data_IF_111941123187
#
_entry.id   IF_111941123187
#
_cell.length_a   1.000
_cell.length_b   1.000
_cell.length_c   1.000
_cell.angle_alpha   90.00
_cell.angle_beta   90.00
_cell.angle_gamma   90.00
#
_symmetry.space_group_name_H-M   'P 1'
#
loop_
_entity.id
_entity.type
_entity.pdbx_description
1 polymer ?
#
# COMPACT_ATOMS: atom_id res chain seq x y z
N UNK A 1 14.33 68.79 -22.68
CA UNK A 1 13.14 68.30 -22.48
C UNK A 1 13.86 67.15 -23.68
N UNK A 2 13.88 65.85 -23.02
CA UNK A 2 14.15 64.60 -23.59
C UNK A 2 13.16 63.62 -23.00
N UNK A 3 12.26 63.17 -23.54
CA UNK A 3 11.18 62.19 -23.14
C UNK A 3 12.42 60.90 -22.78
N UNK A 4 12.78 60.32 -21.62
CA UNK A 4 12.65 58.79 -21.34
C UNK A 4 11.47 57.76 -21.45
N UNK A 5 11.54 57.15 -22.21
CA UNK A 5 10.47 55.46 -22.33
C UNK A 5 11.19 54.71 -21.07
N UNK A 6 10.31 54.53 -19.85
CA UNK A 6 10.19 53.05 -19.50
C UNK A 6 9.88 51.81 -20.02
N UNK A 7 10.24 50.82 -20.02
CA UNK A 7 10.08 49.43 -20.29
C UNK A 7 9.27 48.61 -19.32
N UNK A 8 7.69 48.49 -19.75
CA UNK A 8 7.24 47.54 -18.66
C UNK A 8 7.81 45.94 -18.62
N UNK A 9 7.43 45.75 -17.56
CA UNK A 9 7.97 44.65 -16.83
C UNK A 9 6.87 43.54 -17.02
N UNK A 10 6.98 42.56 -18.05
CA UNK A 10 5.36 41.30 -18.16
C UNK A 10 6.24 40.57 -17.00
N UNK A 11 5.76 40.40 -15.52
CA UNK A 11 5.87 39.14 -15.31
C UNK A 11 4.51 38.34 -15.32
N UNK A 12 4.89 37.59 -15.88
CA UNK A 12 4.03 35.82 -15.25
C UNK A 12 4.42 34.37 -16.48
N UNK A 13 5.41 33.94 -16.12
CA UNK A 13 5.63 32.93 -16.95
C UNK A 13 5.50 31.79 -16.04
N UNK A 14 4.66 31.09 -15.64
CA UNK A 14 4.54 29.67 -14.29
C UNK A 14 4.86 28.64 -15.61
N UNK A 15 6.12 27.97 -15.08
CA UNK A 15 7.00 26.89 -15.77
C UNK A 15 5.24 25.68 -15.18
N UNK A 16 4.70 25.50 -16.26
CA UNK A 16 4.28 23.76 -16.17
C UNK A 16 4.64 23.15 -16.72
N UNK A 17 5.54 22.30 -15.89
CA UNK A 17 6.51 20.93 -16.58
C UNK A 17 5.62 19.81 -17.05
N UNK A 18 5.02 19.24 -17.99
CA UNK A 18 3.92 18.31 -18.21
C UNK A 18 4.97 16.86 -17.96
N UNK A 19 4.09 16.54 -17.32
CA UNK A 19 4.68 14.74 -17.32
C UNK A 19 4.55 14.16 -18.79
N UNK A 20 4.85 13.99 -19.55
CA UNK A 20 4.57 13.02 -20.64
C UNK A 20 5.18 11.28 -20.36
N UNK A 21 4.48 10.71 -19.19
CA UNK A 21 4.81 8.94 -19.50
C UNK A 21 3.98 8.96 -20.62
N UNK A 22 5.18 8.60 -21.77
CA UNK A 22 4.99 8.61 -23.18
C UNK A 22 4.26 6.67 -23.04
N UNK A 23 2.63 6.67 -23.00
CA UNK A 23 2.04 5.74 -22.82
C UNK A 23 2.06 4.90 -24.48
N UNK A 24 2.88 4.11 -24.70
CA UNK A 24 2.86 3.31 -25.30
C UNK A 24 1.73 2.32 -25.73
N UNK A 25 0.41 3.20 -26.05
CA UNK A 25 -0.77 2.22 -26.48
C UNK A 25 -0.76 1.07 -27.39
N UNK A 26 -0.06 0.16 -27.53
CA UNK A 26 -0.04 -1.20 -27.74
C UNK A 26 -1.57 -1.57 -27.55
N UNK A 27 -2.58 -2.28 -28.62
CA UNK A 27 -3.01 -2.76 -28.67
C UNK A 27 -3.27 -4.15 -28.24
N UNK A 28 -3.23 -5.37 -27.05
CA UNK A 28 -4.08 -6.68 -26.93
C UNK A 28 -3.93 -7.30 -25.82
N UNK A 29 -5.26 -7.97 -26.10
CA UNK A 29 -5.40 -9.10 -25.01
C UNK A 29 -5.20 -8.72 -23.60
N UNK A 30 -6.25 -7.63 -23.23
CA UNK A 30 -5.90 -8.43 -21.86
C UNK A 30 -7.55 -9.33 -21.54
N UNK A 31 -6.99 -10.57 -20.74
CA UNK A 31 -8.11 -11.10 -20.26
C UNK A 31 -9.39 -10.57 -19.24
N UNK A 32 -9.71 -9.96 -19.93
CA UNK A 32 -11.05 -9.18 -18.99
C UNK A 32 -12.02 -10.97 -18.62
N UNK A 33 -11.45 -11.43 -17.39
CA UNK A 33 -12.69 -11.95 -17.16
C UNK A 33 -14.46 -11.14 -17.06
N UNK A 34 -14.93 -11.93 -17.33
CA UNK A 34 -16.59 -11.49 -17.42
C UNK A 34 -16.80 -11.92 -15.94
N UNK A 35 -16.87 -10.89 -15.03
CA UNK A 35 -17.81 -11.15 -13.99
C UNK A 35 -19.28 -12.19 -13.97
N UNK A 36 -19.71 -12.90 -13.46
CA UNK A 36 -20.90 -13.79 -13.43
C UNK A 36 -21.66 -12.83 -13.09
N UNK A 37 -23.03 -12.76 -13.79
CA UNK A 37 -24.34 -11.99 -13.21
C UNK A 37 -25.10 -13.21 -11.87
N UNK A 38 -25.12 -12.52 -10.52
CA UNK A 38 -25.94 -12.79 -9.54
C UNK A 38 -27.27 -12.91 -10.37
N UNK A 39 -27.46 -14.80 -10.20
CA UNK A 39 -28.90 -14.77 -10.28
C UNK A 39 -29.77 -14.54 -9.73
N UNK A 40 -30.55 -13.46 -9.76
CA UNK A 40 -32.25 -13.11 -9.51
C UNK A 40 -33.25 -14.58 -9.02
N UNK A 41 -33.09 -15.09 -7.97
CA UNK A 41 -34.35 -16.27 -8.27
C UNK A 41 -35.82 -15.42 -7.96
N UNK A 42 -36.16 -15.28 -9.64
CA UNK A 42 -37.37 -15.12 -9.52
C UNK A 42 -38.57 -16.68 -9.20
N UNK A 43 -39.13 -16.77 -8.57
CA UNK A 43 -40.50 -17.89 -8.15
C UNK A 43 -41.28 -17.56 -8.87
N UNK A 44 -41.87 -18.19 -9.66
CA UNK A 44 -42.78 -18.74 -10.45
C UNK A 44 -44.32 -18.75 -9.61
N UNK A 45 -44.93 -17.31 -9.55
CA UNK A 45 -46.57 -17.40 -9.87
C UNK A 45 -47.42 -17.47 -11.09
N UNK A 46 -47.83 -18.56 -11.42
CA UNK A 46 -49.16 -18.27 -12.37
C UNK A 46 -50.25 -17.51 -12.50
N UNK A 47 -50.91 -16.72 -13.05
CA UNK A 47 -52.25 -16.58 -13.63
C UNK A 47 -52.75 -15.74 -14.66
N UNK A 48 -53.60 -16.24 -15.68
CA UNK A 48 -53.70 -15.21 -17.41
C UNK A 48 -54.57 -14.31 -17.01
N UNK A 49 -54.29 -13.47 -17.84
CA UNK A 49 -55.61 -13.26 -18.98
C UNK A 49 -55.34 -11.95 -19.43
N UNK A 50 -55.81 -11.67 -21.15
CA UNK A 50 -56.62 -10.87 -21.91
C UNK A 50 -55.61 -9.94 -22.35
N UNK A 51 -55.55 -9.55 -23.87
CA UNK A 51 -56.34 -9.20 -25.07
C UNK A 51 -56.04 -7.71 -25.08
N UNK A 52 -55.48 -6.91 -25.54
CA UNK A 52 -56.03 -5.19 -25.90
C UNK A 52 -55.09 -4.72 -26.66
N UNK A 53 -55.04 -4.04 -27.91
CA UNK A 53 -54.86 -3.64 -28.90
C UNK A 53 -54.30 -2.02 -28.69
N UNK A 54 -53.02 -1.64 -29.75
CA UNK A 54 -53.14 -0.10 -30.21
C UNK A 54 -53.18 0.84 -28.71
N UNK A 55 -52.19 1.92 -28.88
CA UNK A 55 -51.70 3.01 -29.96
C UNK A 55 -50.80 4.18 -29.25
N UNK A 56 -50.28 4.74 -30.76
CA UNK A 56 -49.81 5.62 -30.35
C UNK A 56 -49.90 7.28 -29.83
N UNK A 57 -49.23 7.79 -29.17
CA UNK A 57 -49.54 9.12 -28.56
C UNK A 57 -48.63 9.73 -28.07
N UNK A 58 -47.85 10.41 -28.17
CA UNK A 58 -46.99 11.61 -27.98
C UNK A 58 -47.83 12.53 -27.33
N UNK A 59 -47.95 13.41 -26.74
CA UNK A 59 -48.07 14.92 -25.96
C UNK A 59 -47.45 15.06 -24.94
N UNK A 60 -46.61 16.04 -24.82
CA UNK A 60 -45.76 17.69 -24.02
C UNK A 60 -46.91 17.62 -22.61
N UNK A 61 -46.85 18.31 -21.40
CA UNK A 61 -47.27 18.93 -20.67
C UNK A 61 -46.81 19.58 -19.56
N UNK A 62 -46.48 20.61 -19.35
CA UNK A 62 -45.48 21.57 -18.68
C UNK A 62 -45.94 21.94 -17.42
N UNK A 63 -45.89 22.60 -16.40
CA UNK A 63 -46.28 23.83 -15.61
C UNK A 63 -47.36 23.02 -14.31
N UNK A 64 -46.55 23.98 -13.61
CA UNK A 64 -47.52 24.67 -11.86
C UNK A 64 -47.32 24.00 -10.68
N UNK A 65 -46.79 24.62 -9.44
CA UNK A 65 -46.77 25.12 -8.17
C UNK A 65 -47.42 24.47 -7.26
N UNK A 66 -47.01 23.78 -5.88
CA UNK A 66 -47.95 24.02 -4.90
C UNK A 66 -46.94 23.99 -3.49
N UNK A 67 -46.67 24.93 -3.07
CA UNK A 67 -46.36 25.17 -1.22
C UNK A 67 -47.60 24.82 -0.64
N UNK A 68 -47.79 24.07 0.78
CA UNK A 68 -47.92 24.90 1.52
C UNK A 68 -47.20 25.31 2.67
N UNK A 69 -46.66 26.04 3.17
CA UNK A 69 -45.88 26.64 4.54
C UNK A 69 -46.82 26.07 5.75
N UNK A 70 -46.90 25.75 6.83
CA UNK A 70 -47.21 25.52 8.03
C UNK A 70 -46.42 24.65 9.31
N UNK A 71 -45.60 26.00 10.03
CA UNK A 71 -45.33 25.94 11.32
C UNK A 71 -46.03 24.57 12.26
N UNK A 72 -44.85 24.63 13.59
CA UNK A 72 -45.21 24.77 14.47
C UNK A 72 -44.68 23.48 15.90
N UNK A 73 -43.77 24.02 16.31
CA UNK A 73 -43.78 22.54 18.13
C UNK A 73 -43.05 21.56 18.12
N UNK A 74 -42.83 21.56 19.33
CA UNK A 74 -41.93 21.55 20.24
C UNK A 74 -41.62 20.35 20.35
N UNK A 75 -40.31 21.18 22.11
CA UNK A 75 -39.11 20.22 22.75
C UNK A 75 -39.60 18.47 23.50
N UNK A 76 -38.81 17.93 23.21
CA UNK A 76 -38.72 16.99 24.66
C UNK A 76 -37.50 16.50 24.99
N UNK A 77 -37.10 17.24 25.48
CA UNK A 77 -35.54 16.61 26.58
C UNK A 77 -36.20 15.38 26.92
N UNK A 78 -35.14 14.01 27.27
CA UNK A 78 -35.13 13.18 27.96
C UNK A 78 -34.02 12.47 28.36
N UNK A 79 -33.54 12.90 29.87
CA UNK A 79 -32.36 12.74 30.27
C UNK A 79 -32.38 10.86 30.89
N UNK A 80 -31.21 10.22 30.90
CA UNK A 80 -31.13 8.96 31.31
C UNK A 80 -30.18 8.59 31.62
N UNK A 81 -28.93 8.71 32.40
CA UNK A 81 -28.64 8.14 33.40
C UNK A 81 -28.61 6.36 33.18
N UNK A 82 -27.89 5.31 33.12
CA UNK A 82 -27.39 4.25 34.04
C UNK A 82 -25.86 4.37 34.00
N UNK A 83 -25.77 4.23 35.25
CA UNK A 83 -24.15 4.02 35.53
C UNK A 83 -23.36 2.31 36.13
N UNK A 84 -22.22 2.59 35.94
CA UNK A 84 -21.97 1.11 35.75
C UNK A 84 -20.50 1.40 36.82
N UNK A 85 -20.50 1.16 37.99
CA UNK A 85 -19.03 0.90 38.47
C UNK A 85 -18.77 -0.29 38.38
N UNK A 86 -17.56 -0.45 38.39
CA UNK A 86 -16.82 -2.29 38.45
C UNK A 86 -15.84 -2.06 39.08
N UNK A 87 -15.21 -2.30 40.57
CA UNK A 87 -14.18 -2.07 41.24
C UNK A 87 -13.99 -3.38 41.05
N UNK A 88 -13.09 -4.02 41.05
CA UNK A 88 -12.03 -5.75 40.83
C UNK A 88 -10.81 -5.06 41.54
N UNK A 89 -10.27 -4.95 41.90
CA UNK A 89 -9.76 -5.82 43.60
C UNK A 89 -8.58 -6.71 43.76
N UNK A 90 -7.60 -6.21 43.86
CA UNK A 90 -6.17 -6.89 44.01
C UNK A 90 -6.16 -8.49 43.96
N UNK A 91 -5.57 -9.49 43.81
CA UNK A 91 -4.53 -10.51 44.49
C UNK A 91 -3.00 -10.30 43.63
N UNK A 92 -1.72 -10.52 44.31
CA UNK A 92 -0.64 -11.33 44.74
C UNK A 92 -1.03 -12.89 44.25
N UNK A 93 0.18 -13.29 44.22
CA UNK A 93 1.84 -13.73 44.35
C UNK A 93 2.28 -14.61 43.89
N UNK A 94 3.84 -14.83 43.66
CA UNK A 94 4.43 -15.64 43.53
C UNK A 94 4.17 -16.91 43.52
N UNK A 95 5.06 -17.59 43.11
CA UNK A 95 5.94 -19.11 42.91
C UNK A 95 7.09 -19.35 41.65
N UNK A 96 8.13 -19.24 41.99
CA UNK A 96 9.30 -19.95 41.60
C UNK A 96 9.67 -21.38 42.26
N UNK A 97 10.43 -21.89 41.50
CA UNK A 97 11.15 -23.25 42.25
C UNK A 97 12.28 -23.25 41.19
N UNK A 98 13.55 -23.51 41.84
CA UNK A 98 15.11 -23.67 41.51
C UNK A 98 14.95 -24.94 41.78
N UNK A 99 15.47 -25.79 40.67
CA UNK A 99 16.89 -27.05 41.07
C UNK A 99 15.98 -28.18 41.90
N UNK A 100 16.50 -29.51 41.53
CA UNK A 100 18.35 -29.70 40.99
C UNK A 100 18.61 -30.29 40.17
N UNK A 101 20.43 -30.26 40.44
CA UNK A 101 20.97 -30.77 39.81
C UNK A 101 21.24 -32.39 39.71
N UNK A 102 22.62 -32.98 38.36
CA UNK A 102 23.69 -34.09 38.13
C UNK A 102 22.05 -35.02 37.23
N UNK A 103 23.15 -35.53 36.02
CA UNK A 103 24.92 -36.41 35.96
C UNK A 103 25.18 -36.55 34.84
N UNK A 104 26.07 -35.97 34.78
CA UNK A 104 26.67 -36.99 33.60
C UNK A 104 27.08 -38.54 33.75
N UNK A 105 27.16 -39.39 32.28
CA UNK A 105 28.58 -40.22 32.53
C UNK A 105 29.37 -39.69 30.95
N UNK A 106 30.39 -40.03 31.40
CA UNK A 106 31.41 -40.77 30.24
C UNK A 106 31.77 -41.34 28.90
N UNK A 107 32.16 -40.71 27.64
CA UNK A 107 33.18 -41.49 26.96
C UNK A 107 32.82 -42.43 26.80
N UNK A 108 33.03 -42.71 25.09
CA UNK A 108 33.77 -44.46 24.25
C UNK A 108 34.30 -43.51 23.17
N UNK A 109 35.38 -43.32 22.79
CA UNK A 109 36.53 -43.45 21.82
C UNK A 109 36.62 -44.15 20.78
N UNK A 110 36.41 -43.97 19.31
CA UNK A 110 36.67 -44.72 18.74
C UNK A 110 37.37 -43.61 17.34
N UNK A 111 38.60 -43.76 17.07
CA UNK A 111 39.52 -43.09 16.25
C UNK A 111 39.16 -43.34 14.63
N UNK A 112 38.78 -42.43 13.95
CA UNK A 112 39.21 -42.81 12.84
C UNK A 112 39.71 -41.35 11.86
N UNK A 113 40.34 -41.18 11.21
CA UNK A 113 41.06 -40.73 9.57
C UNK A 113 40.87 -38.70 10.24
N UNK A 114 42.03 -38.37 10.53
CA UNK A 114 42.27 -36.70 9.76
C UNK A 114 41.97 -36.65 8.41
N UNK A 115 40.82 -36.22 8.15
CA UNK A 115 40.75 -35.38 6.53
C UNK A 115 40.72 -34.13 6.76
N UNK A 116 42.17 -33.29 7.13
CA UNK A 116 41.91 -31.54 6.90
C UNK A 116 41.30 -31.14 5.43
N UNK A 117 39.81 -30.70 5.80
CA UNK A 117 39.14 -29.95 5.08
C UNK A 117 38.96 -28.62 5.46
N UNK A 118 39.95 -28.07 5.03
CA UNK A 118 39.57 -26.34 4.57
C UNK A 118 38.70 -25.99 5.03
N UNK A 119 37.49 -26.01 5.87
CA UNK A 119 36.13 -25.66 5.74
C UNK A 119 36.35 -23.93 5.61
N UNK A 120 36.14 -23.73 4.08
CA UNK A 120 36.18 -22.30 3.86
C UNK A 120 35.42 -22.17 3.94
N UNK A 121 34.74 -20.96 5.32
CA UNK A 121 33.70 -19.98 5.37
C UNK A 121 33.55 -19.16 4.60
N UNK A 122 32.94 -19.56 3.77
CA UNK A 122 32.74 -18.34 2.67
C UNK A 122 31.26 -18.43 2.07
N UNK A 123 30.55 -18.51 3.17
CA UNK A 123 28.85 -18.59 3.31
C UNK A 123 28.66 -17.68 4.20
N UNK A 124 29.35 -16.28 4.61
CA UNK A 124 29.01 -15.03 4.99
C UNK A 124 28.32 -14.61 3.75
N UNK A 125 27.71 -14.98 2.75
CA UNK A 125 27.28 -13.98 1.67
C UNK A 125 26.02 -13.06 2.12
N UNK A 126 26.18 -11.64 2.50
CA UNK A 126 26.01 -11.06 3.91
C UNK A 126 24.19 -10.68 3.23
N UNK A 127 23.28 -11.74 3.59
CA UNK A 127 21.93 -11.72 3.42
C UNK A 127 20.95 -10.89 2.86
N UNK A 128 21.45 -10.66 1.38
CA UNK A 128 20.91 -9.84 0.19
C UNK A 128 19.75 -9.55 0.37
N UNK A 129 19.07 -8.33 1.01
CA UNK A 129 17.36 -8.09 1.08
C UNK A 129 16.54 -8.83 0.18
N UNK A 130 16.22 -10.09 0.61
CA UNK A 130 14.77 -10.52 -0.19
C UNK A 130 13.53 -9.89 -0.20
N UNK A 131 13.74 -8.78 -0.20
CA UNK A 131 12.63 -7.97 -1.13
C UNK A 131 11.74 -7.00 -0.23
N UNK A 132 11.07 -6.17 -0.66
CA UNK A 132 10.19 -4.52 -0.37
C UNK A 132 11.12 -4.01 0.35
N UNK A 133 11.08 -2.52 0.67
CA UNK A 133 11.71 -1.07 1.42
C UNK A 133 11.17 -0.31 1.03
N UNK A 134 9.88 -0.15 0.32
CA UNK A 134 9.81 0.98 -0.51
C UNK A 134 9.08 2.08 0.21
N UNK A 135 8.11 1.98 1.34
CA UNK A 135 8.20 2.62 2.38
C UNK A 135 8.60 2.43 3.31
N UNK A 136 9.28 3.30 4.37
CA UNK A 136 10.22 3.10 5.18
C UNK A 136 9.42 3.55 6.75
N UNK A 137 8.29 4.27 6.77
CA UNK A 137 7.75 4.63 8.07
C UNK A 137 6.48 5.62 6.91
N UNK A 138 5.09 5.32 7.82
CA UNK A 138 4.44 6.07 7.45
C UNK A 138 2.88 6.82 8.86
N UNK A 139 2.76 7.66 8.75
CA UNK A 139 1.78 7.88 9.64
C UNK A 139 0.59 8.79 8.73
N UNK A 140 -0.71 8.58 8.79
CA UNK A 140 -2.25 8.75 8.08
C UNK A 140 -2.38 9.84 8.87
N UNK A 141 -2.82 11.12 8.20
CA UNK A 141 -3.49 12.01 8.81
C UNK A 141 -4.81 11.84 9.94
N UNK A 142 -4.49 12.47 11.11
CA UNK A 142 -5.59 12.32 11.73
C UNK A 142 -6.90 12.08 11.33
N UNK A 143 -8.07 11.24 11.39
CA UNK A 143 -9.06 10.92 11.42
C UNK A 143 -10.11 10.62 12.46
N UNK A 144 -11.18 11.31 12.58
CA UNK A 144 -11.92 10.84 13.90
C UNK A 144 -11.21 11.25 15.35
N UNK A 145 -9.75 12.09 15.28
CA UNK A 145 -9.08 12.48 16.32
C UNK A 145 -8.31 11.60 16.25
N UNK A 146 -7.84 10.05 15.87
CA UNK A 146 -6.81 9.66 15.63
C UNK A 146 -6.23 9.32 14.45
N UNK A 147 -5.06 8.98 14.67
CA UNK A 147 -3.94 9.19 13.90
C UNK A 147 -3.95 7.25 13.39
N UNK A 148 -4.16 6.67 12.61
CA UNK A 148 -4.23 5.62 11.82
C UNK A 148 -2.41 5.31 11.66
N UNK A 149 -2.06 4.39 12.36
CA UNK A 149 -1.07 3.73 12.37
C UNK A 149 -1.12 2.16 11.66
N UNK A 150 -0.38 1.89 10.15
CA UNK A 150 0.00 1.26 9.44
C UNK A 150 1.12 0.63 8.93
N UNK A 151 1.13 -1.23 9.61
CA UNK A 151 1.97 -2.05 9.22
C UNK A 151 3.63 -1.53 9.37
N UNK A 152 3.79 -0.61 9.56
CA UNK A 152 5.33 -0.07 10.33
C UNK A 152 5.13 0.47 11.44
N UNK A 153 3.86 0.39 11.99
CA UNK A 153 3.18 1.30 13.61
C UNK A 153 2.38 0.80 14.34
N UNK A 154 2.55 -0.57 14.80
CA UNK A 154 2.31 -1.26 16.09
C UNK A 154 3.19 -0.36 17.21
N UNK A 155 2.53 0.13 18.29
CA UNK A 155 3.91 0.20 19.29
C UNK A 155 4.72 -1.10 19.83
N UNK A 156 4.07 -2.58 19.13
CA UNK A 156 4.52 -3.52 19.42
C UNK A 156 5.32 -3.79 18.11
N UNK A 157 5.50 -3.01 16.98
CA UNK A 157 6.37 -3.40 15.89
C UNK A 157 7.73 -3.29 16.34
N UNK A 158 8.30 -4.13 16.08
CA UNK A 158 9.92 -4.33 16.76
C UNK A 158 10.83 -3.61 15.26
N UNK A 159 10.25 -3.05 14.39
CA UNK A 159 10.35 -2.39 13.15
C UNK A 159 11.82 -2.94 12.62
N UNK A 160 11.99 -4.13 12.82
CA UNK A 160 12.63 -4.83 11.81
C UNK A 160 11.48 -5.62 10.32
N UNK A 161 11.79 -4.90 9.79
CA UNK A 161 10.41 -5.60 8.32
C UNK A 161 10.87 -6.83 8.21
N UNK A 162 9.40 -7.37 9.16
CA UNK A 162 9.46 -8.65 8.96
C UNK A 162 9.09 -9.78 7.79
N UNK A 163 10.43 -9.93 7.14
CA UNK A 163 10.36 -10.90 6.03
C UNK A 163 10.27 -12.30 7.01
N UNK A 164 9.29 -12.78 6.28
CA UNK A 164 9.03 -14.19 6.97
C UNK A 164 9.82 -15.44 6.59
N UNK A 165 10.44 -16.15 7.41
CA UNK A 165 11.52 -17.49 7.00
C UNK A 165 11.43 -18.04 5.88
N UNK A 166 10.28 -17.38 5.10
CA UNK A 166 9.58 -18.38 3.79
C UNK A 166 9.85 -17.00 2.69
N UNK A 167 10.40 -15.71 2.78
CA UNK A 167 10.87 -15.16 1.78
C UNK A 167 9.83 -14.07 1.92
N UNK A 168 8.28 -14.45 2.46
CA UNK A 168 7.22 -13.66 2.16
C UNK A 168 7.52 -12.46 3.16
N UNK A 169 6.71 -11.02 2.08
CA UNK A 169 6.47 -9.89 2.90
C UNK A 169 4.90 -9.16 2.86
N UNK A 170 4.32 -8.84 3.99
CA UNK A 170 3.46 -8.38 3.63
C UNK A 170 2.75 -6.50 4.41
N UNK A 171 3.13 -5.91 3.50
CA UNK A 171 3.26 -4.26 3.55
C UNK A 171 1.46 -3.69 3.40
N UNK A 172 1.41 -2.70 4.27
CA UNK A 172 -0.31 -1.99 3.57
C UNK A 172 -0.81 -1.63 2.91
N UNK A 173 -0.10 -2.04 1.17
CA UNK A 173 -0.92 -1.94 -0.04
C UNK A 173 -0.10 -3.11 -0.73
N UNK A 174 0.67 -4.17 -0.36
CA UNK A 174 1.13 -4.95 -1.09
C UNK A 174 2.01 -6.23 -0.34
N UNK A 175 1.53 -7.36 -0.75
CA UNK A 175 2.42 -8.60 -0.68
C UNK A 175 2.78 -9.45 -1.23
N UNK A 176 3.86 -10.03 -1.07
CA UNK A 176 4.79 -11.12 -2.10
C UNK A 176 5.41 -12.32 -1.63
N UNK A 177 5.84 -12.52 -2.27
CA UNK A 177 7.35 -13.46 -2.01
C UNK A 177 7.20 -15.03 -3.19
N UNK A 178 8.32 -16.11 -2.70
CA UNK A 178 9.42 -16.02 -2.05
C UNK A 178 10.18 -14.58 -2.04
N UNK A 179 10.38 -13.49 -3.02
CA UNK A 179 11.04 -12.37 -3.49
C UNK A 179 10.09 -11.23 -4.25
N UNK A 180 9.62 -10.34 -3.14
CA UNK A 180 8.90 -9.42 -3.28
C UNK A 180 10.08 -8.12 -3.71
N UNK A 181 9.65 -7.99 -5.50
CA UNK A 181 10.34 -6.92 -6.15
C UNK A 181 10.57 -5.60 -5.69
N UNK A 182 12.11 -4.74 -4.93
CA UNK A 182 12.01 -3.52 -4.15
C UNK A 182 11.82 -2.28 -5.42
N UNK A 183 10.90 -1.55 -5.09
CA UNK A 183 10.48 -0.23 -5.74
C UNK A 183 11.80 0.75 -5.85
N UNK A 184 12.16 1.51 -6.97
CA UNK A 184 10.95 1.51 -8.33
C UNK A 184 10.92 0.00 -8.85
N UNK A 185 10.50 -0.44 -9.48
CA UNK A 185 10.05 -1.47 -10.24
C UNK A 185 10.09 -1.08 -11.59
N UNK A 186 10.98 -1.79 -12.20
CA UNK A 186 10.47 -1.97 -13.65
C UNK A 186 9.72 -3.08 -14.43
N UNK A 187 8.54 -3.08 -14.83
CA UNK A 187 7.97 -4.36 -15.10
C UNK A 187 7.92 -4.45 -16.39
N UNK A 188 8.47 -5.53 -17.41
CA UNK A 188 8.28 -5.99 -18.33
C UNK A 188 7.58 -7.32 -18.91
N UNK A 189 6.99 -7.22 -20.03
CA UNK A 189 6.64 -8.66 -20.42
C UNK A 189 6.99 -9.42 -20.94
N UNK A 190 6.87 -10.58 -20.25
CA UNK A 190 7.58 -11.78 -21.30
C UNK A 190 7.80 -11.66 -22.63
N UNK A 191 9.45 -12.38 -22.45
CA UNK A 191 9.57 -11.86 -24.54
C UNK A 191 8.32 -13.63 -24.80
N UNK A 192 8.18 -13.81 -26.01
CA UNK A 192 7.04 -14.25 -26.79
C UNK A 192 7.88 -15.63 -26.86
N UNK A 193 9.26 -15.89 -26.76
CA UNK A 193 9.81 -17.49 -26.31
C UNK A 193 10.14 -17.95 -25.00
N UNK A 194 9.54 -16.74 -24.18
CA UNK A 194 9.82 -17.70 -22.99
C UNK A 194 8.79 -18.69 -22.58
N UNK A 195 8.73 -19.41 -22.22
CA UNK A 195 8.01 -20.71 -21.84
C UNK A 195 7.07 -20.40 -20.83
N UNK A 196 7.20 -19.25 -19.63
CA UNK A 196 6.25 -19.23 -19.09
C UNK A 196 4.88 -18.31 -19.55
N UNK A 197 5.16 -17.80 -20.82
CA UNK A 197 3.86 -16.93 -21.87
C UNK A 197 2.77 -17.91 -21.44
N UNK A 198 2.85 -19.14 -21.62
CA UNK A 198 1.32 -19.57 -21.83
C UNK A 198 1.00 -20.28 -20.56
N UNK A 199 1.52 -19.71 -19.39
CA UNK A 199 1.32 -20.50 -17.78
C UNK A 199 -0.54 -19.77 -17.67
N UNK A 200 -0.58 -18.57 -18.30
CA UNK A 200 -2.23 -18.04 -17.88
C UNK A 200 -3.32 -18.48 -18.49
N UNK A 201 -2.79 -19.61 -19.96
CA UNK A 201 -3.62 -20.49 -20.65
C UNK A 201 -3.58 -21.70 -20.09
N UNK A 202 -2.77 -22.27 -18.69
CA UNK A 202 -3.44 -23.34 -18.17
C UNK A 202 -4.46 -22.78 -16.89
N UNK A 203 -5.79 -24.03 -17.62
CA UNK A 203 -7.06 -23.38 -17.20
C UNK A 203 -7.33 -23.95 -15.11
N UNK A 204 -6.79 -24.95 -15.29
CA UNK A 204 -6.49 -25.68 -13.85
C UNK A 204 -5.58 -24.73 -13.24
N UNK A 205 -4.65 -24.38 -13.55
CA UNK A 205 -3.62 -23.30 -12.38
C UNK A 205 -4.51 -22.13 -12.11
N UNK A 206 -5.57 -21.40 -13.19
CA UNK A 206 -5.98 -20.52 -13.16
C UNK A 206 -7.21 -20.53 -12.11
N UNK A 207 -7.99 -21.67 -12.28
CA UNK A 207 -8.83 -21.83 -11.22
C UNK A 207 -8.67 -21.91 -10.08
N UNK A 208 -7.29 -22.67 -9.92
CA UNK A 208 -6.86 -23.10 -8.37
C UNK A 208 -6.70 -21.40 -8.16
N UNK A 209 -5.89 -20.52 -8.69
CA UNK A 209 -5.47 -18.89 -8.42
C UNK A 209 -7.16 -18.15 -8.01
N UNK A 210 -8.01 -18.49 -9.14
CA UNK A 210 -9.22 -17.76 -8.70
C UNK A 210 -9.78 -18.29 -7.22
N UNK A 211 -9.80 -19.52 -6.99
CA UNK A 211 -10.40 -19.98 -6.20
C UNK A 211 -10.04 -19.94 -4.93
N UNK A 212 -8.14 -19.39 -4.90
CA UNK A 212 -7.54 -19.20 -3.86
C UNK A 212 -8.48 -17.53 -3.62
N UNK A 213 -8.24 -16.87 -4.51
CA UNK A 213 -8.57 -15.55 -3.91
C UNK A 213 -10.17 -15.48 -3.56
N UNK A 214 -10.69 -16.27 -3.93
CA UNK A 214 -12.16 -16.26 -3.54
C UNK A 214 -12.24 -16.39 -2.17
N UNK A 215 -11.58 -17.38 -1.77
CA UNK A 215 -11.91 -18.17 -0.36
C UNK A 215 -11.32 -17.12 0.87
N UNK A 216 -10.09 -16.67 0.46
CA UNK A 216 -9.51 -14.83 0.72
C UNK A 216 -10.37 -13.99 0.51
N UNK A 217 -11.69 -13.53 0.09
CA UNK A 217 -12.37 -12.34 0.00
C UNK A 217 -11.40 -11.49 -0.98
N UNK A 218 -10.63 -11.94 -1.89
CA UNK A 218 -9.62 -10.80 -2.36
C UNK A 218 -10.31 -11.02 -3.85
N UNK A 219 -11.14 -9.66 -4.36
CA UNK A 219 -11.62 -9.54 -5.55
C UNK A 219 -10.27 -9.30 -6.81
N UNK A 220 -10.07 -9.64 -7.65
CA UNK A 220 -8.75 -9.02 -8.32
C UNK A 220 -9.20 -8.33 -9.75
N UNK A 221 -8.69 -6.84 -9.58
CA UNK A 221 -9.14 -6.24 -10.72
C UNK A 221 -8.20 -6.61 -11.87
N UNK A 222 -6.87 -7.19 -11.99
CA UNK A 222 -6.32 -7.55 -13.09
C UNK A 222 -5.50 -8.94 -12.62
N UNK A 223 -4.75 -9.32 -13.18
CA UNK A 223 -3.87 -10.82 -12.96
C UNK A 223 -3.44 -10.87 -14.56
N UNK A 224 -1.61 -10.54 -14.13
CA UNK A 224 -0.69 -10.85 -15.18
C UNK A 224 0.50 -11.31 -14.57
N UNK A 225 1.42 -11.89 -15.54
CA UNK A 225 2.41 -12.59 -15.43
C UNK A 225 3.83 -11.37 -15.99
N UNK A 226 4.86 -10.88 -15.20
CA UNK A 226 5.55 -9.75 -16.06
C UNK A 226 7.16 -10.22 -14.95
N UNK A 227 7.82 -10.00 -16.20
CA UNK A 227 9.34 -9.89 -15.35
C UNK A 227 9.79 -8.86 -14.80
N UNK A 228 9.49 -8.89 -13.56
CA UNK A 228 9.92 -7.79 -12.17
C UNK A 228 11.72 -7.23 -12.37
N UNK A 229 12.06 -6.20 -12.16
CA UNK A 229 13.56 -5.78 -12.12
C UNK A 229 13.12 -4.61 -11.05
N UNK A 230 14.17 -4.77 -10.52
CA UNK A 230 14.25 -3.35 -9.52
C UNK A 230 15.62 -2.53 -10.16
N UNK A 231 15.15 -0.73 -9.72
CA UNK A 231 16.36 -0.54 -11.06
C UNK A 231 17.68 -0.54 -9.27
N UNK A 232 17.46 -0.62 -8.51
CA UNK A 232 18.40 -1.28 -7.44
C UNK A 232 19.37 -2.02 -8.11
N UNK A 233 18.22 -3.41 -8.27
CA UNK A 233 19.24 -4.33 -8.56
C UNK A 233 18.76 -4.91 -9.83
N UNK A 234 20.05 -4.42 -10.86
CA UNK A 234 20.12 -4.33 -12.46
C UNK A 234 20.27 -6.04 -13.22
N UNK A 235 20.45 -6.69 -12.21
CA UNK A 235 21.14 -8.39 -12.91
C UNK A 235 19.93 -9.30 -12.64
N UNK A 236 18.71 -8.55 -11.42
CA UNK A 236 18.12 -9.95 -10.62
C UNK A 236 16.74 -9.60 -11.68
N UNK A 237 16.09 -9.67 -13.14
CA UNK A 237 14.97 -10.17 -13.72
C UNK A 237 13.97 -10.90 -12.76
N UNK A 238 13.35 -11.55 -12.71
CA UNK A 238 12.33 -12.18 -11.64
C UNK A 238 11.19 -12.16 -12.26
N UNK A 239 10.70 -13.65 -12.98
CA UNK A 239 8.94 -13.27 -13.24
C UNK A 239 8.33 -13.59 -12.02
N UNK A 240 7.48 -12.46 -12.52
CA UNK A 240 6.62 -12.13 -11.15
C UNK A 240 4.78 -12.66 -11.68
N UNK A 241 4.08 -13.43 -10.71
CA UNK A 241 2.76 -13.18 -11.48
C UNK A 241 2.35 -12.14 -10.43
N UNK A 242 1.54 -11.08 -10.83
CA UNK A 242 1.25 -9.92 -9.95
C UNK A 242 -0.54 -10.00 -10.22
N UNK A 243 -0.97 -10.11 -9.28
CA UNK A 243 -2.53 -9.77 -8.67
C UNK A 243 -2.88 -8.24 -8.27
N UNK A 244 -4.07 -7.28 -9.51
CA UNK A 244 -4.12 -6.00 -8.67
C UNK A 244 -4.99 -6.26 -7.96
N UNK A 245 -5.39 -5.73 -6.62
CA UNK A 245 -6.57 -5.57 -5.70
C UNK A 245 -6.72 -4.68 -5.15
N UNK A 246 -8.00 -4.45 -4.20
CA UNK A 246 -8.19 -3.23 -3.72
C UNK A 246 -7.79 -3.59 -2.32
N UNK A 247 -7.13 -2.84 -1.34
CA UNK A 247 -7.23 -3.59 -0.01
C UNK A 247 -7.49 -2.35 1.06
N UNK A 248 -8.96 -3.04 1.26
CA UNK A 248 -9.47 -2.39 2.48
C UNK A 248 -9.15 -2.15 3.70
N UNK A 249 -8.80 -3.54 4.20
CA UNK A 249 -8.52 -4.00 5.53
C UNK A 249 -6.99 -4.69 5.36
N UNK A 250 -6.75 -4.36 7.17
CA UNK A 250 -5.22 -4.76 6.72
C UNK A 250 -5.08 -5.84 7.74
N UNK A 251 -5.04 -7.08 7.26
CA UNK A 251 -5.14 -8.35 7.80
C UNK A 251 -3.94 -9.50 7.21
N UNK A 252 -4.11 -11.09 7.65
CA UNK A 252 -3.14 -11.82 6.78
C UNK A 252 -3.98 -12.49 5.54
N UNK A 253 -4.94 -12.38 5.17
CA UNK A 253 -5.86 -12.57 4.01
C UNK A 253 -4.43 -12.64 2.91
N UNK A 254 -3.82 -11.83 2.29
CA UNK A 254 -3.56 -11.41 1.20
C UNK A 254 -2.49 -12.44 1.40
N UNK A 255 -1.65 -12.15 2.21
CA UNK A 255 -0.51 -12.90 2.57
C UNK A 255 -0.69 -14.23 2.68
N UNK A 256 -1.59 -14.88 2.74
CA UNK A 256 -2.07 -16.60 3.28
C UNK A 256 -2.61 -16.86 1.95
N UNK A 257 -3.54 -15.73 1.05
CA UNK A 257 -3.87 -15.81 -0.22
C UNK A 257 -2.68 -16.06 -1.33
N UNK A 258 -1.08 -15.18 -1.41
CA UNK A 258 -0.07 -14.82 -1.93
C UNK A 258 0.91 -16.52 -1.76
N UNK A 259 0.57 -16.73 -0.59
CA UNK A 259 1.46 -18.19 -0.28
C UNK A 259 0.59 -19.19 -0.95
N UNK A 260 -0.45 -19.26 -0.85
CA UNK A 260 -1.54 -20.60 -1.41
C UNK A 260 -1.07 -20.30 -2.68
N UNK A 261 -1.26 -19.30 -3.84
CA UNK A 261 -0.75 -18.96 -5.16
C UNK A 261 0.43 -19.38 -5.55
N UNK A 262 1.24 -19.24 -4.87
CA UNK A 262 2.71 -19.30 -5.34
C UNK A 262 3.16 -21.47 -5.14
N UNK A 263 2.36 -21.58 -4.05
CA UNK A 263 2.14 -23.24 -3.61
C UNK A 263 1.74 -23.50 -4.84
N UNK A 264 0.66 -23.46 -5.42
CA UNK A 264 0.03 -23.93 -6.65
C UNK A 264 0.88 -23.45 -7.90
N UNK A 265 1.72 -22.80 -7.94
CA UNK A 265 2.74 -22.67 -8.72
C UNK A 265 3.98 -23.45 -8.61
N UNK A 266 4.17 -23.40 -7.43
CA UNK A 266 5.76 -24.97 -7.02
C UNK A 266 5.17 -26.10 -7.19
N UNK A 267 4.12 -26.49 -7.49
CA UNK A 267 3.61 -28.02 -7.62
C UNK A 267 3.35 -28.31 -9.02
N UNK A 268 3.39 -27.18 -9.43
CA UNK A 268 2.83 -27.30 -11.18
C UNK A 268 4.68 -26.98 -11.74
N UNK A 269 5.70 -27.33 -10.95
CA UNK A 269 7.33 -27.27 -11.51
C UNK A 269 7.69 -25.84 -11.66
N UNK A 270 7.28 -24.46 -11.09
CA UNK A 270 6.48 -23.06 -11.36
C UNK A 270 7.17 -22.33 -9.87
N UNK A 271 7.90 -23.37 -9.16
CA UNK A 271 8.44 -22.75 -8.24
C UNK A 271 9.78 -21.35 -8.32
N UNK A 272 9.85 -21.10 -9.60
CA UNK A 272 10.77 -19.76 -9.34
C UNK A 272 9.96 -18.57 -9.99
N UNK A 273 8.64 -18.66 -10.13
CA UNK A 273 7.16 -17.27 -10.31
C UNK A 273 7.52 -17.24 -8.53
N UNK A 274 7.60 -15.49 -8.69
CA UNK A 274 7.40 -15.13 -7.52
C UNK A 274 5.98 -14.57 -7.97
N UNK A 275 5.12 -13.94 -6.67
CA UNK A 275 3.59 -14.15 -6.29
C UNK A 275 3.52 -12.59 -5.64
N UNK A 276 2.74 -11.87 -6.32
CA UNK A 276 2.26 -10.14 -5.65
C UNK A 276 1.02 -9.89 -5.91
N UNK A 277 0.74 -9.65 -4.76
CA UNK A 277 -0.76 -9.20 -4.12
C UNK A 277 -0.31 -7.94 -4.10
N UNK A 278 -0.97 -6.63 -4.92
CA UNK A 278 -0.86 -5.47 -4.94
C UNK A 278 -1.98 -4.18 -5.02
N UNK A 279 -2.07 -3.30 -4.05
CA UNK A 279 -3.12 -2.10 -4.96
C UNK A 279 -2.20 -1.46 -5.73
N UNK A 280 -3.53 -1.17 -6.95
CA UNK A 280 -2.98 -0.28 -8.04
C UNK A 280 -1.83 0.85 -7.70
N UNK A 281 -2.79 1.80 -6.69
CA UNK A 281 -2.34 2.53 -5.81
C UNK A 281 -0.59 3.09 -5.63
N UNK A 282 -0.07 1.64 -5.29
CA UNK A 282 1.01 2.07 -5.36
C UNK A 282 2.43 2.10 -5.96
N UNK A 283 1.81 1.95 -7.64
CA UNK A 283 2.82 2.09 -8.75
C UNK A 283 2.22 3.75 -8.82
N UNK A 284 1.44 4.24 -8.76
CA UNK A 284 0.63 5.51 -9.46
C UNK A 284 0.92 7.05 -8.51
N UNK A 285 1.84 7.58 -8.03
CA UNK A 285 1.53 8.28 -7.18
C UNK A 285 1.98 9.74 -7.96
N UNK A 286 1.04 10.63 -7.76
CA UNK A 286 0.85 11.77 -8.34
C UNK A 286 1.35 12.73 -7.15
N UNK A 287 2.62 13.70 -7.21
CA UNK A 287 2.74 14.70 -6.50
C UNK A 287 2.24 15.94 -7.05
N UNK A 288 1.55 16.73 -5.88
CA UNK A 288 1.27 18.39 -6.37
C UNK A 288 1.86 19.20 -5.15
N UNK A 289 2.51 20.22 -5.27
CA UNK A 289 3.07 21.13 -5.00
C UNK A 289 1.71 21.65 -3.52
N UNK A 290 2.18 22.14 -2.81
CA UNK A 290 1.28 23.16 -2.21
C UNK A 290 1.06 24.11 -2.51
N UNK A 291 0.18 24.77 -2.14
CA UNK A 291 -0.92 25.79 -2.56
C UNK A 291 -0.80 27.01 -1.38
N UNK A 292 -0.86 28.47 -1.88
CA UNK A 292 -1.95 29.50 -0.69
C UNK A 292 -2.90 29.15 -0.25
N UNK A 293 -3.96 28.36 -0.69
CA UNK A 293 -5.08 27.83 -0.33
C UNK A 293 -4.86 26.89 1.01
N UNK A 294 -3.52 26.09 0.99
CA UNK A 294 -4.14 24.57 1.82
C UNK A 294 -3.51 25.62 3.42
N UNK A 295 -3.78 24.57 4.18
CA UNK A 295 -4.27 25.08 5.59
C UNK A 295 -2.23 25.06 6.35
N UNK A 296 -1.41 24.07 5.32
CA UNK A 296 -0.09 24.35 5.77
C UNK A 296 1.07 25.50 5.27
N UNK A 297 -0.26 26.42 4.65
CA UNK A 297 0.97 27.36 3.88
C UNK A 297 0.99 28.71 4.74
N UNK A 298 0.29 29.41 5.50
CA UNK A 298 0.57 29.99 6.92
C UNK A 298 1.94 29.76 7.21
N UNK A 299 2.13 28.36 7.70
CA UNK A 299 2.94 27.56 8.78
C UNK A 299 4.16 27.10 7.88
N UNK A 300 4.25 27.07 6.63
CA UNK A 300 5.06 26.23 5.88
C UNK A 300 6.48 26.47 6.04
N UNK A 301 7.09 27.45 6.26
CA UNK A 301 8.55 28.45 6.19
C UNK A 301 9.14 27.44 7.74
N UNK A 302 8.13 27.70 8.78
CA UNK A 302 8.29 27.68 10.12
C UNK A 302 8.26 25.95 10.02
N UNK A 303 7.66 25.01 9.48
CA UNK A 303 7.49 24.00 9.10
C UNK A 303 8.52 23.41 8.37
N UNK A 304 9.43 23.94 7.63
CA UNK A 304 10.80 23.14 6.86
C UNK A 304 11.51 24.22 7.77
N UNK A 305 11.80 25.24 8.51
CA UNK A 305 12.67 25.50 9.13
C UNK A 305 13.26 24.27 10.46
N UNK A 306 12.02 24.18 11.19
CA UNK A 306 11.99 22.67 12.40
C UNK A 306 12.33 21.28 11.58
N UNK A 307 12.02 21.13 10.44
CA UNK A 307 12.06 19.52 9.73
C UNK A 307 13.58 19.93 9.70
N UNK A 308 14.54 20.73 8.77
CA UNK A 308 16.05 20.95 8.23
C UNK A 308 16.82 21.13 10.07
N UNK A 309 16.01 21.55 11.18
CA UNK A 309 17.11 21.92 12.41
C UNK A 309 16.85 20.99 13.18
N UNK A 310 15.30 20.16 13.60
CA UNK A 310 15.20 18.80 14.72
C UNK A 310 15.76 17.34 13.82
N UNK A 311 15.62 17.46 12.28
CA UNK A 311 15.57 16.17 11.89
C UNK A 311 17.07 15.73 11.24
N UNK A 312 18.11 14.32 11.65
CA UNK A 312 18.59 14.41 11.08
C UNK A 312 18.53 13.36 9.46
N UNK A 313 19.00 14.40 8.95
CA UNK A 313 19.33 14.57 7.19
C UNK A 313 20.06 13.26 6.60
N UNK A 314 20.75 12.60 7.43
CA UNK A 314 21.81 11.77 7.19
C UNK A 314 20.96 10.27 5.73
N UNK A 315 21.30 10.50 4.70
CA UNK A 315 20.85 9.29 4.13
C UNK A 315 19.66 10.29 2.97
N UNK A 316 19.23 11.08 3.47
CA UNK A 316 17.49 11.56 2.99
C UNK A 316 18.13 12.51 1.66
N UNK A 317 17.39 11.96 0.36
CA UNK A 317 17.33 12.31 -0.67
C UNK A 317 16.32 13.58 -1.01
N UNK A 318 15.29 14.09 -0.35
CA UNK A 318 14.39 15.05 -0.34
C UNK A 318 13.67 14.81 1.13
N UNK A 319 13.05 16.20 1.34
CA UNK A 319 12.28 16.69 2.17
C UNK A 319 10.79 17.06 1.60
N UNK A 320 9.78 17.35 1.71
CA UNK A 320 8.98 18.39 0.58
C UNK A 320 7.28 18.19 1.48
N UNK A 321 6.88 18.97 1.50
CA UNK A 321 5.06 19.30 2.28
C UNK A 321 4.58 19.47 0.20
N UNK A 322 3.90 18.08 0.21
CA UNK A 322 3.08 17.88 -0.86
C UNK A 322 1.67 17.09 -0.82
N UNK A 323 0.73 17.47 -1.89
CA UNK A 323 -0.22 16.49 -1.81
C UNK A 323 -0.23 14.93 -2.40
N UNK A 324 -0.26 13.67 -1.79
CA UNK A 324 0.29 12.51 -2.24
C UNK A 324 -1.02 11.76 -2.56
N UNK A 325 -1.41 11.11 -4.06
CA UNK A 325 -2.00 9.98 -4.22
C UNK A 325 -2.31 9.70 -5.38
N UNK A 326 -2.91 9.05 -5.81
CA UNK A 326 -3.14 8.36 -7.23
C UNK A 326 -4.31 9.29 -8.06
N UNK A 327 -5.19 9.98 -7.23
CA UNK A 327 -6.27 10.67 -8.14
C UNK A 327 -5.57 12.23 -9.25
N UNK A 328 -5.61 12.17 -10.07
CA UNK A 328 -5.75 13.45 -10.73
C UNK A 328 -5.84 14.89 -10.07
N UNK A 329 -7.36 14.67 -9.24
CA UNK A 329 -7.71 16.07 -8.55
C UNK A 329 -7.03 16.12 -7.31
N UNK A 330 -6.23 17.25 -6.82
CA UNK A 330 -5.12 17.72 -5.89
C UNK A 330 -6.47 17.52 -4.70
N UNK A 331 -7.46 18.08 -4.85
CA UNK A 331 -8.78 18.28 -3.71
C UNK A 331 -8.82 17.14 -3.03
N UNK A 332 -8.82 15.75 -3.87
CA UNK A 332 -9.10 14.42 -2.81
C UNK A 332 -7.63 14.00 -2.45
N UNK A 333 -6.58 14.71 -2.55
CA UNK A 333 -5.41 14.46 -2.32
C UNK A 333 -5.33 14.67 -0.91
N UNK A 334 -4.31 13.44 0.08
CA UNK A 334 -4.06 14.02 1.42
C UNK A 334 -2.97 14.92 1.40
N UNK A 335 -2.79 15.56 2.37
CA UNK A 335 -1.32 16.88 2.61
C UNK A 335 -0.85 15.57 3.23
N UNK A 336 0.73 15.52 2.75
CA UNK A 336 1.78 14.70 4.04
C UNK A 336 2.76 15.56 3.31
N UNK A 337 3.63 15.65 4.40
CA UNK A 337 5.09 15.49 4.64
C UNK A 337 5.61 14.48 3.69
N UNK A 338 6.45 13.95 2.28
CA UNK A 338 7.29 13.42 1.83
C UNK A 338 8.49 13.58 2.27
N UNK A 339 9.30 12.22 2.61
CA UNK A 339 10.84 12.36 2.83
C UNK A 339 11.14 11.27 1.85
N UNK A 340 11.84 11.65 0.79
CA UNK A 340 12.52 10.35 0.47
C UNK A 340 14.42 10.05 0.82
N UNK A 341 14.32 8.78 0.93
CA UNK A 341 16.01 8.57 1.44
C UNK A 341 16.97 7.42 0.33
N UNK A 342 17.72 7.19 0.93
CA UNK A 342 18.52 6.74 -0.47
C UNK A 342 18.00 5.08 -0.50
N UNK A 343 18.11 4.32 -1.26
CA UNK A 343 17.85 3.32 -1.39
C UNK A 343 18.79 2.21 -0.14
N UNK A 344 19.56 2.74 -0.27
CA UNK A 344 21.25 1.80 0.56
C UNK A 344 20.79 2.40 1.87
N UNK A 345 19.78 3.63 2.36
CA UNK A 345 19.54 3.20 3.72
C UNK A 345 19.30 2.37 4.54
N UNK A 346 19.73 1.51 5.63
CA UNK A 346 19.47 0.56 6.71
C UNK A 346 19.18 0.84 7.72
N UNK A 347 19.03 2.36 7.97
CA UNK A 347 18.91 3.28 8.80
C UNK A 347 16.43 3.18 9.71
N UNK A 348 16.26 2.84 10.96
CA UNK A 348 15.47 2.58 10.95
C UNK A 348 14.49 4.04 11.21
N UNK A 349 13.24 4.52 10.12
CA UNK A 349 12.76 5.78 9.79
C UNK A 349 11.95 6.05 10.67
N UNK A 350 11.24 5.07 12.05
CA UNK A 350 10.13 5.22 13.09
C UNK A 350 10.11 6.29 13.49
N UNK A 351 11.62 7.01 14.39
CA UNK A 351 11.87 7.74 15.27
C UNK A 351 11.92 9.20 14.13
N UNK A 352 12.51 8.92 13.22
CA UNK A 352 12.13 10.57 12.49
C UNK A 352 10.51 10.51 11.87
N UNK A 353 10.19 9.58 11.61
CA UNK A 353 8.92 9.54 11.62
C UNK A 353 7.68 10.41 12.39
N UNK A 354 7.82 9.99 14.15
CA UNK A 354 7.63 10.11 15.35
C UNK A 354 7.73 11.58 15.14
N UNK A 355 9.02 12.40 15.38
CA UNK A 355 9.63 13.44 15.29
C UNK A 355 8.93 14.22 14.22
N UNK A 356 8.48 14.00 13.32
CA UNK A 356 8.21 14.64 11.91
C UNK A 356 6.59 14.82 12.39
N UNK A 357 6.16 14.00 13.27
CA UNK A 357 4.34 14.10 13.51
C UNK A 357 4.62 14.67 15.14
N UNK A 358 5.84 14.97 15.86
CA UNK A 358 5.25 15.84 16.66
C UNK A 358 5.58 17.40 16.69
N UNK A 359 6.41 17.92 15.47
CA UNK A 359 6.74 18.75 14.93
C UNK A 359 5.10 19.59 14.44
N UNK A 360 4.37 18.31 13.49
CA UNK A 360 3.05 19.00 12.60
C UNK A 360 2.17 19.22 13.91
N UNK A 361 2.04 18.50 15.00
CA UNK A 361 1.21 18.39 16.46
C UNK A 361 1.41 20.01 17.15
N UNK A 362 2.93 20.42 17.22
CA UNK A 362 2.83 21.51 17.57
C UNK A 362 2.60 22.61 16.67
N UNK A 363 2.81 22.60 15.62
CA UNK A 363 2.04 23.50 14.51
C UNK A 363 0.37 23.10 14.36
N UNK A 364 -0.33 22.82 14.65
CA UNK A 364 -1.14 22.32 14.60
C UNK A 364 -2.29 22.08 13.28
N UNK A 365 -1.11 21.31 12.80
CA UNK A 365 -1.51 20.44 11.98
C UNK A 365 -1.81 18.73 11.68
N UNK A 366 -2.76 18.69 12.55
CA UNK A 366 -3.36 17.18 12.05
C UNK A 366 -3.61 16.48 10.52
N UNK A 367 -4.14 17.35 9.66
CA UNK A 367 -4.69 16.76 8.72
C UNK A 367 -3.23 16.49 7.92
N UNK A 368 -2.19 16.73 8.16
CA UNK A 368 -1.00 16.25 7.30
C UNK A 368 -1.04 15.04 7.76
N UNK A 369 -0.48 14.31 6.70
CA UNK A 369 0.00 12.81 7.13
C UNK A 369 1.91 12.68 6.93
N UNK A 370 2.46 11.79 7.06
CA UNK A 370 3.75 11.43 7.00
C UNK A 370 4.22 10.35 5.96
N UNK A 371 5.31 10.31 4.96
CA UNK A 371 5.70 9.09 4.26
C UNK A 371 7.00 9.39 3.77
N UNK A 372 7.32 8.28 4.91
CA UNK A 372 9.26 8.33 4.36
C UNK A 372 9.34 7.06 3.21
N UNK A 373 9.91 7.33 2.09
CA UNK A 373 10.48 6.29 1.22
C UNK A 373 11.57 5.77 0.65
N UNK A 374 11.96 4.44 0.08
CA UNK A 374 13.01 4.85 -0.92
C UNK A 374 13.50 5.28 -1.95
N UNK A 375 13.96 6.21 -2.22
CA UNK A 375 13.84 6.97 -3.48
C UNK A 375 15.08 7.52 -4.14
N UNK A 376 15.25 8.02 -5.24
CA UNK A 376 16.49 8.44 -5.69
C UNK A 376 16.35 10.12 -6.67
N UNK A 377 16.71 11.02 -5.73
CA UNK A 377 16.02 12.39 -6.22
C UNK A 377 16.75 12.51 -7.76
N UNK A 378 15.73 12.43 -8.81
CA UNK A 378 15.82 13.19 -10.38
C UNK A 378 16.48 14.25 -10.31
N UNK A 379 18.00 14.26 -10.62
CA UNK A 379 18.13 15.52 -10.87
C UNK A 379 17.94 16.08 -12.15
N UNK A 380 16.67 16.70 -12.58
CA UNK A 380 16.31 17.52 -13.61
C UNK A 380 17.54 18.19 -14.26
#
# INVERSE_FOLDING_TARGET
MVSVDDPKEDSTTQPSIPWDTSSQSGSDADTVIPGEPTAENDADTVSPNNSGSEEFGAVSGDCIQGYPDVKKSDASDSSSDDGSDSSSQDCSDTFSPAGPRSLSPTSSTSSQAALDIDDDDDDDEPTRSKGSHNICAYASPVQDGRRIRTSCDSNDDIGIWHVEPDGFINEAKRVGGPYLCCFPVKMQKLKHDDPLVDILEDYVLLQKIISTLTEHDIHPISMKLRECQSKIDFFNLRPTFIVSATRDTFDDSWILACRQIWRHFSDADLGQVNVEISDPEIYARSLWPVQTSDPVWPVHDELQRRMIAEINLTDTCAIMTVHVGTTQKREKMPLAVLMVVRYQSNRDWRNTRDLIVNILDDLNLPMVGVVITKGQVLRG
#
